data_IF_101423285575
#
_entry.id   IF_101423285575
#
_cell.length_a   1.000
_cell.length_b   1.000
_cell.length_c   1.000
_cell.angle_alpha   90.00
_cell.angle_beta   90.00
_cell.angle_gamma   90.00
#
_symmetry.space_group_name_H-M   'P 1'
#
loop_
_entity.id
_entity.type
_entity.pdbx_description
1 polymer ?
#
# COMPACT_ATOMS: atom_id res chain seq x y z
N UNK A 1 -11.79 14.17 -26.15
CA UNK A 1 -11.92 12.64 -25.35
C UNK A 1 -11.09 12.98 -24.11
N UNK A 2 -11.91 12.01 -22.92
CA UNK A 2 -12.07 11.75 -21.98
C UNK A 2 -10.57 10.89 -21.61
N UNK A 3 -9.55 11.95 -20.43
CA UNK A 3 -8.16 11.11 -20.50
C UNK A 3 -8.53 9.93 -19.04
N UNK A 4 -8.58 8.90 -18.79
CA UNK A 4 -8.72 8.10 -17.91
C UNK A 4 -7.84 7.38 -17.59
N UNK A 5 -7.44 6.68 -16.31
CA UNK A 5 -6.82 5.83 -15.70
C UNK A 5 -7.43 5.09 -14.61
N UNK A 6 -6.96 3.75 -14.08
CA UNK A 6 -7.28 2.99 -13.39
C UNK A 6 -5.73 3.45 -12.10
N UNK A 7 -6.33 3.65 -10.61
CA UNK A 7 -5.18 3.33 -9.70
C UNK A 7 -5.39 2.25 -8.88
N UNK A 8 -4.65 1.77 -8.72
CA UNK A 8 -5.01 0.69 -7.66
C UNK A 8 -4.11 1.04 -6.95
N UNK A 9 -4.50 1.13 -5.89
CA UNK A 9 -3.90 1.64 -4.38
C UNK A 9 -3.47 0.55 -3.22
N UNK A 10 -2.53 0.60 -2.91
CA UNK A 10 -1.88 -0.45 -1.74
C UNK A 10 -2.48 -1.69 -1.79
N UNK A 11 -2.50 -2.73 -2.98
CA UNK A 11 -2.75 -4.01 -2.98
C UNK A 11 -1.97 -4.68 -2.76
N UNK A 12 -1.32 -4.74 -1.37
CA UNK A 12 -0.12 -5.63 -0.83
C UNK A 12 -0.91 -6.67 0.02
N UNK A 13 0.61 -7.52 0.46
CA UNK A 13 0.26 -8.68 1.60
C UNK A 13 -0.03 -8.09 2.50
N UNK A 14 0.80 -6.81 3.36
CA UNK A 14 0.55 -6.54 4.70
C UNK A 14 -0.93 -6.19 4.77
N UNK A 15 -1.72 -5.58 3.65
CA UNK A 15 -2.98 -5.07 3.97
C UNK A 15 -3.86 -6.35 3.48
N UNK A 16 -4.11 -7.48 3.70
CA UNK A 16 -4.50 -8.86 3.10
C UNK A 16 -4.24 -8.94 4.50
N UNK A 17 -5.16 -10.90 3.82
CA UNK A 17 -5.41 -11.26 5.36
C UNK A 17 -3.93 -12.58 5.75
N UNK A 18 -3.55 -12.16 6.62
CA UNK A 18 -2.37 -12.67 7.41
C UNK A 18 -0.94 -11.78 7.58
N UNK A 19 -1.52 -10.37 6.62
CA UNK A 19 -0.44 -9.60 6.79
C UNK A 19 0.11 -8.96 8.08
N UNK A 20 0.55 -7.77 8.08
CA UNK A 20 0.68 -7.33 9.44
C UNK A 20 0.06 -5.95 9.65
N UNK A 21 -0.88 -5.28 8.90
CA UNK A 21 -1.45 -4.46 8.76
C UNK A 21 -3.18 -4.45 8.25
N UNK A 22 -3.51 -6.54 8.48
CA UNK A 22 -4.79 -6.85 7.75
C UNK A 22 -5.50 -6.15 8.18
N UNK A 23 -6.46 -5.65 6.90
CA UNK A 23 -7.97 -4.72 6.30
C UNK A 23 -8.82 -6.24 6.31
N UNK A 24 -9.56 -5.75 7.15
CA UNK A 24 -10.94 -6.40 7.15
C UNK A 24 -10.94 -6.77 5.36
N UNK A 25 -11.57 -8.68 5.20
CA UNK A 25 -11.84 -8.56 3.64
C UNK A 25 -10.98 -7.62 2.39
N UNK A 26 -9.45 -7.90 3.26
CA UNK A 26 -8.97 -7.04 2.13
C UNK A 26 -8.48 -7.58 0.17
N UNK A 27 -8.51 -9.17 0.93
CA UNK A 27 -8.76 -9.99 0.03
C UNK A 27 -9.26 -9.78 -1.44
N UNK A 28 -10.86 -10.10 -0.86
CA UNK A 28 -11.96 -9.62 -1.59
C UNK A 28 -11.39 -8.48 -2.72
N UNK A 29 -11.10 -7.23 -2.42
CA UNK A 29 -10.56 -6.00 -3.42
C UNK A 29 -9.53 -6.67 -4.30
N UNK A 30 -9.25 -8.04 -4.29
CA UNK A 30 -8.19 -8.02 -5.45
C UNK A 30 -8.82 -8.51 -6.44
N UNK A 31 -10.13 -9.30 -5.98
CA UNK A 31 -10.82 -10.02 -6.92
C UNK A 31 -11.93 -8.62 -8.10
N UNK A 32 -12.01 -7.58 -7.19
CA UNK A 32 -12.14 -6.56 -7.39
C UNK A 32 -11.65 -6.02 -8.49
N UNK A 33 -10.26 -5.49 -8.13
CA UNK A 33 -9.35 -4.67 -8.94
C UNK A 33 -8.82 -5.38 -10.46
N UNK A 34 -9.37 -6.79 -10.32
CA UNK A 34 -8.60 -7.56 -11.37
C UNK A 34 -9.64 -7.49 -12.51
N UNK A 35 -11.09 -7.40 -12.31
CA UNK A 35 -12.16 -7.52 -13.19
C UNK A 35 -12.08 -6.04 -13.84
N UNK A 36 -11.85 -4.85 -12.95
CA UNK A 36 -11.44 -3.30 -13.20
C UNK A 36 -10.54 -3.42 -14.28
N UNK A 37 -8.98 -4.00 -13.82
CA UNK A 37 -8.05 -4.23 -14.93
C UNK A 37 -8.41 -4.81 -16.02
N UNK A 38 -9.58 -5.82 -16.16
CA UNK A 38 -10.16 -6.24 -17.48
C UNK A 38 -11.04 -5.20 -18.22
N UNK A 39 -11.80 -4.67 -17.59
CA UNK A 39 -12.65 -3.34 -17.92
C UNK A 39 -11.72 -1.95 -18.73
N UNK A 40 -10.54 -1.69 -17.74
CA UNK A 40 -9.48 -0.85 -18.29
C UNK A 40 -8.99 -0.86 -19.97
N UNK A 41 -8.35 -2.14 -19.74
CA UNK A 41 -7.64 -2.59 -20.65
C UNK A 41 -8.62 -2.98 -22.07
N UNK A 42 -9.68 -3.21 -21.71
CA UNK A 42 -10.47 -3.61 -22.97
C UNK A 42 -10.80 -1.78 -23.78
N UNK A 43 -10.52 -0.87 -22.85
CA UNK A 43 -10.73 0.73 -23.51
C UNK A 43 -9.37 1.34 -23.79
N UNK A 44 -8.40 0.58 -23.25
CA UNK A 44 -6.80 1.11 -23.74
C UNK A 44 -6.59 2.06 -22.37
N UNK A 45 -7.76 2.27 -21.38
CA UNK A 45 -7.14 2.91 -20.20
C UNK A 45 -5.70 2.09 -19.17
N UNK A 46 -4.94 3.14 -19.63
CA UNK A 46 -3.61 2.78 -18.46
C UNK A 46 -4.32 2.69 -16.66
N UNK A 47 -3.52 1.23 -16.54
CA UNK A 47 -3.55 0.95 -15.44
C UNK A 47 -2.19 1.30 -14.41
N UNK A 48 -2.00 2.12 -13.47
CA UNK A 48 -0.97 2.67 -12.83
C UNK A 48 -1.28 2.02 -11.40
N UNK A 49 -0.27 1.26 -10.16
CA UNK A 49 -0.70 0.92 -8.45
C UNK A 49 0.67 2.04 -8.11
N UNK A 50 -0.08 2.21 -6.54
CA UNK A 50 0.93 2.10 -5.25
C UNK A 50 1.25 1.39 -5.21
N UNK A 51 2.62 1.23 -4.04
CA UNK A 51 2.89 0.86 -3.10
C UNK A 51 3.46 1.58 -2.46
N UNK A 52 2.78 1.11 -1.06
CA UNK A 52 3.54 1.64 0.25
C UNK A 52 4.73 1.17 0.22
N UNK A 53 6.41 1.71 0.76
CA UNK A 53 7.28 1.26 0.66
C UNK A 53 8.28 1.67 1.72
N UNK A 54 7.93 1.10 2.79
CA UNK A 54 8.26 1.98 4.20
C UNK A 54 10.01 1.30 4.67
N UNK A 55 11.18 2.10 4.83
CA UNK A 55 12.18 1.77 4.93
C UNK A 55 11.79 1.05 6.48
N UNK A 56 13.12 0.11 7.08
CA UNK A 56 12.38 -0.37 8.60
C UNK A 56 12.33 0.24 9.46
N UNK A 57 13.07 1.42 9.26
CA UNK A 57 12.80 2.54 10.76
C UNK A 57 12.56 3.93 10.50
N UNK A 58 11.14 3.48 9.41
CA UNK A 58 9.84 4.81 8.91
C UNK A 58 9.18 5.05 10.53
N UNK A 59 9.57 6.61 10.68
CA UNK A 59 8.51 7.15 12.09
C UNK A 59 7.02 6.65 12.16
N UNK A 60 6.44 5.76 11.43
CA UNK A 60 5.27 5.81 11.60
C UNK A 60 5.29 4.84 12.23
N UNK A 61 5.82 4.06 12.62
CA UNK A 61 6.51 2.97 13.24
C UNK A 61 5.90 2.51 14.41
N UNK A 62 5.30 1.79 15.23
CA UNK A 62 5.13 1.96 16.79
C UNK A 62 6.39 1.24 17.49
N UNK A 63 7.16 0.19 16.56
CA UNK A 63 8.14 0.10 17.15
C UNK A 63 9.57 0.79 17.01
N UNK A 64 10.07 2.52 16.83
CA UNK A 64 10.63 3.08 16.36
C UNK A 64 10.24 3.84 17.78
N UNK A 65 9.52 3.81 18.44
CA UNK A 65 8.50 4.77 19.32
C UNK A 65 8.35 3.93 20.82
N UNK A 66 8.58 2.48 20.57
CA UNK A 66 8.49 1.74 22.21
C UNK A 66 7.41 1.63 22.72
N UNK A 67 6.15 1.80 21.36
CA UNK A 67 4.93 1.75 21.94
C UNK A 67 3.78 0.68 21.43
N UNK A 68 2.92 0.34 21.78
CA UNK A 68 2.16 -0.46 21.18
C UNK A 68 1.25 0.10 19.81
N UNK A 69 0.99 -1.06 18.17
CA UNK A 69 0.50 -0.50 17.55
C UNK A 69 -0.89 0.01 17.89
N UNK A 70 -1.91 0.96 16.65
CA UNK A 70 -2.57 1.66 16.87
C UNK A 70 -2.57 2.92 18.26
N UNK A 71 -1.31 2.92 19.02
CA UNK A 71 -1.22 4.10 19.89
C UNK A 71 -1.76 5.01 19.22
N UNK A 72 -1.94 6.40 20.10
CA UNK A 72 -2.04 8.01 19.15
C UNK A 72 -1.36 8.59 19.64
N UNK A 73 -0.47 9.42 19.06
CA UNK A 73 0.31 10.24 19.56
C UNK A 73 0.93 11.42 18.70
N UNK A 74 2.25 11.92 18.82
CA UNK A 74 2.29 13.14 17.97
C UNK A 74 4.10 12.84 17.36
N UNK A 75 3.81 13.45 16.22
CA UNK A 75 5.22 12.62 15.37
C UNK A 75 5.65 13.86 14.20
N UNK A 76 7.01 14.70 14.39
CA UNK A 76 7.14 15.66 14.27
C UNK A 76 6.19 16.86 14.03
N UNK A 77 5.33 16.72 15.61
CA UNK A 77 4.78 18.06 15.50
C UNK A 77 2.85 18.18 15.00
N UNK A 78 2.67 16.71 14.95
CA UNK A 78 1.90 16.45 13.54
C UNK A 78 0.91 14.95 14.80
N UNK A 79 -0.48 15.21 14.73
CA UNK A 79 -0.68 13.64 14.97
C UNK A 79 -0.53 12.40 14.20
N UNK A 80 -0.49 11.79 14.94
CA UNK A 80 -0.06 10.14 14.43
C UNK A 80 -0.98 9.20 14.94
N UNK A 81 -1.04 8.24 14.08
CA UNK A 81 -1.53 6.52 14.53
C UNK A 81 -0.49 5.96 14.82
N UNK A 82 0.50 4.98 15.52
CA UNK A 82 1.09 4.80 15.44
C UNK A 82 0.90 3.28 14.98
N UNK A 83 1.64 2.64 13.35
CA UNK A 83 1.23 1.52 12.80
C UNK A 83 2.19 0.08 13.54
N UNK A 84 1.47 -1.50 13.41
CA UNK A 84 2.80 -1.92 13.60
C UNK A 84 2.99 -1.80 11.92
N UNK A 85 4.64 -2.61 12.29
CA UNK A 85 5.73 -2.66 11.39
C UNK A 85 4.96 -2.73 9.86
N UNK A 86 4.75 -2.89 8.99
CA UNK A 86 3.89 -3.28 7.54
C UNK A 86 4.41 -2.61 6.13
N UNK A 87 4.35 -3.25 5.11
CA UNK A 87 4.96 -3.05 4.00
C UNK A 87 6.78 -2.25 3.30
N UNK A 88 7.35 -3.36 4.66
CA UNK A 88 8.72 -2.56 4.59
C UNK A 88 9.97 -2.75 3.07
N UNK A 89 10.47 -2.13 2.45
CA UNK A 89 11.10 -2.08 1.51
C UNK A 89 11.65 -3.62 1.14
N UNK A 90 11.43 -4.45 0.40
CA UNK A 90 12.14 -5.99 -0.49
C UNK A 90 11.35 -6.51 0.74
N UNK A 91 10.66 -6.61 1.56
CA UNK A 91 9.74 -7.49 2.17
C UNK A 91 8.73 -8.39 1.11
N UNK A 92 8.69 -9.42 2.03
CA UNK A 92 7.01 -10.17 1.14
C UNK A 92 5.74 -9.06 1.64
N UNK A 93 5.72 -8.63 2.17
CA UNK A 93 4.60 -8.01 3.63
C UNK A 93 4.50 -6.58 2.12
N UNK A 94 5.27 -6.03 1.75
CA UNK A 94 5.16 -5.17 1.05
C UNK A 94 5.13 -5.65 -0.91
N UNK A 95 5.28 -6.51 -1.00
CA UNK A 95 5.30 -7.48 -2.31
C UNK A 95 3.19 -6.93 -3.07
N UNK A 96 2.83 -6.37 -4.10
CA UNK A 96 1.60 -6.70 -4.26
C UNK A 96 0.98 -7.89 -4.25
N UNK A 97 -0.13 -7.79 -4.29
CA UNK A 97 -0.95 -8.98 -3.96
C UNK A 97 -0.53 -10.15 -4.84
N UNK A 98 -0.34 -11.73 -4.59
CA UNK A 98 -0.32 -12.41 -5.64
C UNK A 98 -0.97 -12.93 -6.43
N UNK A 99 -2.16 -12.73 -6.27
CA UNK A 99 -3.38 -12.99 -7.26
C UNK A 99 -3.86 -11.76 -7.81
N UNK A 100 -3.21 -10.38 -7.51
CA UNK A 100 -2.97 -9.55 -8.77
C UNK A 100 -2.49 -9.84 -10.19
N UNK A 101 -3.39 -8.97 -10.79
CA UNK A 101 -2.52 -9.26 -12.56
C UNK A 101 -1.82 -8.05 -12.88
N UNK A 102 -0.96 -8.54 -12.64
CA UNK A 102 0.33 -7.23 -11.94
C UNK A 102 1.01 -6.76 -13.14
N UNK A 103 0.65 -8.15 -13.98
CA UNK A 103 1.67 -7.77 -15.65
C UNK A 103 0.43 -6.84 -16.68
N UNK A 104 -0.33 -6.22 -16.23
CA UNK A 104 -1.11 -5.36 -16.79
C UNK A 104 -1.31 -3.94 -16.06
N UNK A 105 -0.09 -4.08 -14.77
CA UNK A 105 0.28 -2.63 -14.68
C UNK A 105 1.30 -2.00 -15.61
N UNK A 106 1.09 -0.69 -15.69
CA UNK A 106 2.34 -0.13 -16.70
C UNK A 106 3.35 0.77 -15.98
N UNK A 107 3.07 0.99 -14.74
CA UNK A 107 3.77 1.84 -13.69
C UNK A 107 3.48 1.45 -12.17
N UNK A 108 3.94 0.86 -11.06
CA UNK A 108 4.19 0.64 -9.77
C UNK A 108 4.86 1.90 -9.43
N UNK A 109 4.39 2.81 -8.58
CA UNK A 109 4.93 4.05 -7.78
C UNK A 109 4.98 3.89 -6.37
N UNK A 110 6.06 3.62 -6.00
CA UNK A 110 6.36 3.38 -4.36
C UNK A 110 6.39 4.68 -3.78
N UNK A 111 5.64 4.41 -2.29
CA UNK A 111 5.15 5.60 -1.71
C UNK A 111 6.15 5.58 -0.08
N UNK A 112 6.57 6.77 0.42
CA UNK A 112 6.58 6.88 2.14
C UNK A 112 8.44 5.55 1.65
N UNK A 113 8.92 5.86 0.77
CA UNK A 113 10.33 5.10 0.42
C UNK A 113 11.53 5.82 1.47
N UNK A 114 11.39 7.32 2.14
CA UNK A 114 12.17 7.68 2.43
C UNK A 114 11.82 7.59 4.48
N UNK A 115 13.17 7.24 5.09
CA UNK A 115 13.13 7.55 6.41
C UNK A 115 11.92 8.65 6.77
N UNK A 116 11.97 9.99 6.56
CA UNK A 116 11.24 10.67 6.52
C UNK A 116 10.45 10.92 6.46
N UNK A 117 9.60 10.86 7.47
CA UNK A 117 7.69 11.39 7.71
C UNK A 117 7.07 12.40 6.94
N UNK A 118 7.44 12.66 6.26
CA UNK A 118 7.16 14.24 5.84
C UNK A 118 6.37 14.12 4.02
N UNK A 119 6.28 12.52 4.14
CA UNK A 119 5.50 12.25 2.55
C UNK A 119 4.26 11.33 3.24
N UNK A 120 3.28 11.75 2.99
CA UNK A 120 1.49 11.45 2.94
C UNK A 120 1.36 11.20 1.86
#
# INVERSE_FOLDING_TARGET
>A
MAHRALLLVDLQNDFCAGGALAVPEGDSTVEVANALIDWSLARGEPIVASQDWHPADHGSFASQHQVEPYTEGELDGLAQTFWPDHCVQHSEGAALHPLLKQQAIARCVPQRAKPDHRQL
#
